data_IF_797495599356
#
_entry.id   IF_797495599356
#
_cell.length_a   1.000
_cell.length_b   1.000
_cell.length_c   1.000
_cell.angle_alpha   90.00
_cell.angle_beta   90.00
_cell.angle_gamma   90.00
#
_symmetry.space_group_name_H-M   'P 1'
#
loop_
_entity.id
_entity.type
_entity.pdbx_description
1 polymer ?
#
# COMPACT_ATOMS: atom_id res chain seq x y z
N UNK A 1 -20.35 -5.85 -10.45
CA UNK A 1 -19.52 -6.38 -9.32
C UNK A 1 -20.21 -5.14 -8.29
N UNK A 2 -21.15 -5.64 -6.88
CA UNK A 2 -21.91 -4.61 -6.32
C UNK A 2 -20.28 -4.08 -5.33
N UNK A 3 -20.28 -2.94 -5.11
CA UNK A 3 -19.31 -2.45 -4.86
C UNK A 3 -19.56 -2.20 -2.75
N UNK A 4 -19.53 -3.80 -2.51
CA UNK A 4 -19.58 -3.04 -1.03
C UNK A 4 -18.77 -2.94 -0.13
N UNK A 5 -18.93 -1.99 0.19
CA UNK A 5 -17.82 -1.05 1.30
C UNK A 5 -18.16 -2.53 2.36
N UNK A 6 -16.91 -2.46 3.02
CA UNK A 6 -16.68 -3.35 4.29
C UNK A 6 -17.98 -2.88 5.26
N UNK A 7 -19.14 -3.19 6.12
CA UNK A 7 -19.33 -1.94 6.79
C UNK A 7 -18.84 -2.19 8.15
N UNK A 8 -18.18 -2.87 8.48
CA UNK A 8 -17.13 -3.58 9.83
C UNK A 8 -16.15 -2.78 10.04
N UNK A 9 -15.32 -1.76 8.20
CA UNK A 9 -14.26 -1.83 9.20
C UNK A 9 -14.42 -0.29 9.63
N UNK A 10 -15.89 0.28 9.64
CA UNK A 10 -16.16 1.94 9.99
C UNK A 10 -15.84 2.65 9.24
N UNK A 11 -15.06 2.84 7.90
CA UNK A 11 -14.45 3.43 6.94
C UNK A 11 -15.16 4.58 6.30
N UNK A 12 -15.13 5.88 6.26
CA UNK A 12 -16.02 6.63 5.13
C UNK A 12 -15.69 5.92 3.45
N UNK A 13 -16.91 5.88 2.92
CA UNK A 13 -16.63 5.11 1.55
C UNK A 13 -15.76 5.86 0.61
N UNK A 14 -15.11 7.40 0.59
CA UNK A 14 -14.22 7.21 -0.17
C UNK A 14 -12.25 7.59 0.70
N UNK A 15 -12.30 7.28 1.99
CA UNK A 15 -11.32 6.35 2.51
C UNK A 15 -11.30 4.97 2.23
N UNK A 16 -12.57 4.16 2.42
CA UNK A 16 -12.11 2.47 1.81
C UNK A 16 -11.62 2.78 0.13
N UNK A 17 -12.39 3.52 -0.09
CA UNK A 17 -11.71 3.58 -1.78
C UNK A 17 -10.04 4.09 -1.94
N UNK A 18 -9.91 5.04 -1.17
CA UNK A 18 -8.26 4.84 -1.32
C UNK A 18 -8.02 4.34 -0.88
N UNK A 19 -8.27 3.40 0.36
CA UNK A 19 -7.40 1.93 0.80
C UNK A 19 -7.30 0.83 -0.06
N UNK A 20 -8.36 0.40 -0.93
CA UNK A 20 -8.74 -0.27 -1.64
C UNK A 20 -7.44 -0.17 -3.03
N UNK A 21 -7.56 1.35 -3.25
CA UNK A 21 -6.44 1.34 -4.53
C UNK A 21 -4.83 1.30 -4.15
N UNK A 22 -4.84 1.60 -2.80
CA UNK A 22 -3.48 1.19 -2.60
C UNK A 22 -2.67 0.16 -2.03
N UNK A 23 -3.51 -0.69 -1.61
CA UNK A 23 -3.85 -2.10 -1.12
C UNK A 23 -3.50 -2.73 -2.65
N UNK A 24 -4.39 -2.83 -3.67
CA UNK A 24 -4.59 -2.99 -4.93
C UNK A 24 -2.90 -2.55 -5.77
N UNK A 25 -2.94 -1.35 -5.87
CA UNK A 25 -1.34 -0.71 -6.42
C UNK A 25 -0.20 -1.17 -5.48
N UNK A 26 -0.27 -2.41 -4.42
CA UNK A 26 1.12 -2.72 -4.29
C UNK A 26 2.45 -2.65 -4.74
N UNK A 27 2.26 -4.01 -5.58
CA UNK A 27 2.90 -4.24 -6.55
C UNK A 27 4.10 -3.25 -7.01
N UNK A 28 3.03 -2.00 -7.68
CA UNK A 28 3.33 -1.24 -8.60
C UNK A 28 4.15 -0.07 -7.98
N UNK A 29 3.71 0.06 -6.65
CA UNK A 29 3.97 1.22 -5.93
C UNK A 29 5.71 1.13 -5.49
N UNK A 30 5.97 -0.40 -5.26
CA UNK A 30 7.13 -1.50 -4.79
C UNK A 30 7.86 -1.34 -5.98
N UNK A 31 7.92 -1.50 -7.32
CA UNK A 31 8.47 -1.21 -8.23
C UNK A 31 8.26 -0.08 -8.70
N UNK A 32 8.10 1.17 -8.98
CA UNK A 32 8.15 2.24 -8.44
C UNK A 32 9.10 3.50 -8.03
N UNK A 33 8.89 2.68 -6.86
CA UNK A 33 10.14 2.73 -5.44
C UNK A 33 11.17 2.40 -6.31
N UNK A 34 11.52 1.56 -6.60
CA UNK A 34 12.93 0.61 -7.06
C UNK A 34 13.19 1.06 -8.18
N UNK A 35 12.08 1.26 -9.13
CA UNK A 35 13.11 2.33 -10.41
C UNK A 35 13.49 3.81 -9.71
N UNK A 36 12.60 4.32 -9.06
CA UNK A 36 13.63 5.90 -8.27
C UNK A 36 14.41 5.47 -7.92
N UNK A 37 14.85 4.45 -6.80
CA UNK A 37 16.03 4.01 -6.52
C UNK A 37 17.18 3.92 -7.63
N UNK A 38 16.80 3.50 -8.03
CA UNK A 38 18.20 2.72 -9.46
C UNK A 38 18.37 3.86 -10.23
N UNK A 39 17.29 5.05 -10.49
CA UNK A 39 17.65 6.28 -11.56
C UNK A 39 18.76 7.22 -10.47
N UNK A 40 17.74 7.22 -9.53
CA UNK A 40 19.51 7.84 -8.25
C UNK A 40 20.50 7.55 -8.36
N UNK A 41 20.64 5.85 -8.12
CA UNK A 41 22.33 5.49 -8.38
C UNK A 41 22.82 5.95 -9.61
N UNK A 42 22.15 5.34 -10.80
CA UNK A 42 22.55 6.14 -12.10
C UNK A 42 23.25 7.41 -12.47
N UNK A 43 22.39 8.17 -11.91
CA UNK A 43 23.12 9.14 -11.79
C UNK A 43 24.44 9.96 -10.70
N UNK A 44 24.30 9.22 -9.73
CA UNK A 44 26.40 9.36 -9.13
C UNK A 44 26.86 8.60 -9.91
N UNK A 45 26.58 7.79 -10.62
CA UNK A 45 28.20 6.80 -11.21
C UNK A 45 28.45 7.61 -12.33
N UNK A 46 27.74 8.62 -12.95
CA UNK A 46 28.07 9.02 -14.33
C UNK A 46 28.49 10.66 -14.48
N UNK A 47 29.37 11.00 -13.49
CA UNK A 47 30.33 12.37 -13.50
C UNK A 47 29.57 13.47 -13.32
N UNK A 48 28.48 13.55 -12.52
CA UNK A 48 27.78 15.23 -11.86
C UNK A 48 27.45 15.86 -13.24
N UNK A 49 26.33 16.20 -13.74
CA UNK A 49 25.94 17.22 -14.75
C UNK A 49 25.90 18.31 -14.32
N UNK A 50 26.19 19.72 -14.75
CA UNK A 50 26.47 21.03 -14.55
C UNK A 50 25.28 21.57 -15.32
N UNK A 51 23.77 21.57 -14.25
CA UNK A 51 22.62 22.37 -14.84
C UNK A 51 21.62 22.76 -13.28
N UNK A 52 21.10 23.64 -13.46
CA UNK A 52 20.31 24.16 -12.64
C UNK A 52 19.00 23.39 -12.84
N UNK A 53 18.60 22.85 -13.97
CA UNK A 53 17.01 21.99 -14.41
C UNK A 53 16.95 20.78 -13.35
N UNK A 54 17.94 20.19 -12.89
CA UNK A 54 17.85 18.98 -12.24
C UNK A 54 17.89 18.61 -10.92
N UNK A 55 18.19 19.82 -10.57
CA UNK A 55 18.00 19.85 -8.52
C UNK A 55 16.31 19.58 -8.50
N UNK A 56 15.40 20.18 -9.16
CA UNK A 56 13.79 20.00 -9.23
C UNK A 56 13.63 18.77 -9.70
N UNK A 57 13.92 17.84 -10.07
CA UNK A 57 13.50 16.55 -10.47
C UNK A 57 14.00 15.53 -9.39
N UNK A 58 15.89 16.16 -8.69
CA UNK A 58 15.85 15.13 -7.66
C UNK A 58 14.80 15.41 -6.32
N UNK A 59 14.23 16.78 -6.34
CA UNK A 59 13.60 17.25 -5.31
C UNK A 59 12.26 16.52 -5.34
N UNK A 60 11.94 16.12 -6.84
CA UNK A 60 10.32 15.62 -7.23
C UNK A 60 10.20 14.23 -6.52
N UNK A 61 11.34 13.64 -7.46
CA UNK A 61 11.74 12.64 -6.99
C UNK A 61 12.06 11.66 -5.81
N UNK A 62 12.77 12.46 -4.83
CA UNK A 62 12.44 12.43 -3.64
C UNK A 62 11.10 12.45 -2.73
N UNK A 63 10.32 13.59 -3.03
CA UNK A 63 8.99 13.90 -2.38
C UNK A 63 8.63 11.93 -2.34
N UNK A 64 8.05 12.28 -3.85
CA UNK A 64 7.59 10.90 -4.93
C UNK A 64 7.98 9.71 -3.86
N UNK A 65 9.39 9.56 -3.73
CA UNK A 65 10.30 8.68 -3.20
C UNK A 65 9.25 8.70 -1.29
N UNK A 66 8.94 9.49 -0.70
CA UNK A 66 8.56 9.37 0.95
C UNK A 66 7.07 8.74 1.01
N UNK A 67 6.50 9.52 0.30
CA UNK A 67 5.05 9.26 -0.09
C UNK A 67 4.71 7.65 -0.77
N UNK A 68 5.50 6.95 -1.45
CA UNK A 68 5.60 5.79 -1.80
C UNK A 68 5.97 4.72 -0.25
N UNK A 69 6.78 5.39 -0.06
CA UNK A 69 7.29 4.66 1.09
C UNK A 69 6.55 4.25 2.56
N UNK A 70 6.04 5.56 2.63
CA UNK A 70 5.07 5.82 3.48
C UNK A 70 3.81 4.99 3.40
N UNK A 71 3.63 4.76 2.56
CA UNK A 71 2.23 3.86 2.06
C UNK A 71 2.77 2.49 1.89
N UNK A 72 3.85 1.86 1.57
CA UNK A 72 4.17 0.66 1.51
C UNK A 72 4.23 0.85 3.20
N UNK A 73 5.08 1.55 3.65
CA UNK A 73 4.50 0.79 5.09
C UNK A 73 3.99 0.77 5.99
N UNK A 74 2.82 1.71 5.73
CA UNK A 74 1.61 1.67 6.15
C UNK A 74 0.95 -0.21 5.55
N UNK A 75 1.09 -0.16 4.93
CA UNK A 75 0.91 -1.53 4.28
C UNK A 75 1.07 -2.81 5.15
N UNK A 76 2.59 -2.91 5.18
CA UNK A 76 3.47 -3.87 5.41
C UNK A 76 3.20 -3.65 7.06
N UNK A 77 3.18 -2.94 7.80
CA UNK A 77 3.00 -2.89 9.69
C UNK A 77 1.18 -3.37 9.75
N UNK A 78 0.50 -2.76 8.73
CA UNK A 78 -0.65 -3.27 8.69
C UNK A 78 -0.97 -4.68 8.69
N UNK A 79 -0.28 -5.28 7.42
CA UNK A 79 -0.70 -6.46 6.81
C UNK A 79 0.11 -7.28 8.26
N UNK A 80 0.84 -7.38 9.27
CA UNK A 80 2.01 -7.98 10.02
C UNK A 80 1.22 -7.51 11.21
N UNK A 81 0.29 -6.61 11.74
CA UNK A 81 -0.34 -7.15 12.69
C UNK A 81 -1.39 -7.80 12.84
N UNK A 82 -1.97 -8.79 11.48
CA UNK A 82 -2.47 -9.88 11.54
C UNK A 82 -2.19 -11.05 11.68
N UNK A 83 -2.13 -12.41 12.52
CA UNK A 83 -1.93 -13.17 12.78
C UNK A 83 -1.52 -13.82 11.12
N UNK A 84 -0.27 -14.70 11.46
CA UNK A 84 0.15 -15.29 10.41
C UNK A 84 -0.59 -15.87 9.57
N UNK A 85 -1.54 -17.17 10.11
CA UNK A 85 -2.45 -18.15 9.29
C UNK A 85 -3.37 -17.37 8.53
N UNK A 86 -3.57 -16.22 8.51
CA UNK A 86 -4.65 -15.26 7.78
C UNK A 86 -3.89 -14.43 6.61
N UNK A 87 -2.83 -14.40 6.65
CA UNK A 87 -2.11 -12.74 6.41
C UNK A 87 -2.33 -13.17 4.65
N UNK A 88 -1.97 -14.35 4.54
CA UNK A 88 -2.14 -15.27 2.94
C UNK A 88 -3.29 -14.87 2.48
N UNK A 89 -4.79 -15.22 2.99
CA UNK A 89 -6.18 -14.88 2.66
C UNK A 89 -6.49 -14.06 2.65
N UNK A 90 -6.55 -13.06 3.63
CA UNK A 90 -6.73 -11.22 3.23
C UNK A 90 -6.26 -10.81 2.25
N UNK A 91 -4.46 -10.95 2.07
CA UNK A 91 -3.74 -10.31 0.77
C UNK A 91 -4.43 -10.86 -0.11
N UNK A 92 -4.55 -11.95 -0.85
CA UNK A 92 -5.32 -12.38 -1.96
C UNK A 92 -6.40 -12.10 -2.26
N UNK A 93 -7.75 -11.84 -0.99
CA UNK A 93 -8.73 -11.32 -0.81
C UNK A 93 -8.76 -10.03 -1.09
N UNK A 94 -7.97 -9.13 -0.58
CA UNK A 94 -8.20 -7.85 -0.57
C UNK A 94 -7.41 -7.00 -2.00
N UNK A 95 -6.29 -7.67 -2.46
CA UNK A 95 -6.13 -7.28 -3.85
C UNK A 95 -6.64 -7.99 -5.21
N UNK A 96 -6.78 -9.47 -5.25
CA UNK A 96 -7.33 -9.90 -6.12
C UNK A 96 -8.37 -10.18 -6.28
N UNK A 97 -9.72 -10.34 -5.21
CA UNK A 97 -10.43 -10.31 -4.54
C UNK A 97 -11.30 -11.92 -4.73
N UNK A 98 -10.16 -12.79 -4.15
CA UNK A 98 -10.39 -14.44 -4.09
C UNK A 98 -11.21 -14.86 -3.50
N UNK A 99 -11.90 -15.80 -3.39
CA UNK A 99 -12.42 -16.31 -1.88
C UNK A 99 -11.41 -16.55 -1.22
N UNK A 100 -12.28 -16.37 0.45
CA UNK A 100 -11.44 -16.69 1.58
C UNK A 100 -10.97 -18.40 1.42
N UNK A 101 -9.73 -18.94 1.62
CA UNK A 101 -9.61 -20.31 2.27
C UNK A 101 -10.31 -20.75 3.38
N UNK A 102 -11.18 -22.50 3.02
CA UNK A 102 -11.72 -23.05 4.31
C UNK A 102 -10.93 -22.94 4.94
N UNK A 103 -9.67 -22.91 5.28
CA UNK A 103 -9.40 -23.03 6.76
C UNK A 103 -9.95 -22.67 8.07
N UNK A 104 -10.71 -21.54 7.77
CA UNK A 104 -11.09 -20.90 8.98
C UNK A 104 -12.43 -20.53 8.79
N UNK A 105 -13.29 -19.90 9.72
CA UNK A 105 -14.82 -19.26 9.38
C UNK A 105 -14.34 -17.60 8.53
N UNK A 106 -15.57 -17.74 7.54
CA UNK A 106 -15.44 -16.67 6.60
C UNK A 106 -15.32 -15.10 7.90
N UNK A 107 -16.29 -15.36 8.58
CA UNK A 107 -16.34 -13.84 9.72
C UNK A 107 -14.57 -13.64 10.10
N UNK A 108 -13.76 -15.05 10.82
CA UNK A 108 -12.78 -14.70 10.99
C UNK A 108 -11.89 -13.76 9.86
N UNK A 109 -11.84 -13.92 8.76
CA UNK A 109 -11.14 -13.43 7.72
C UNK A 109 -11.35 -12.38 7.44
N UNK A 110 -13.12 -11.92 7.54
CA UNK A 110 -13.81 -10.81 7.19
C UNK A 110 -13.18 -9.98 8.69
N UNK A 111 -13.40 -10.19 9.79
CA UNK A 111 -12.65 -9.14 10.63
C UNK A 111 -11.23 -8.56 10.79
N UNK A 112 -10.45 -9.28 10.50
CA UNK A 112 -8.93 -9.37 9.92
C UNK A 112 -8.64 -8.44 8.91
N UNK A 113 -10.07 -8.67 8.07
CA UNK A 113 -10.40 -8.03 6.30
C UNK A 113 -10.47 -6.24 7.27
N UNK A 114 -11.03 -6.07 7.56
CA UNK A 114 -11.94 -4.95 8.62
C UNK A 114 -10.77 -3.87 9.69
N UNK A 115 -10.02 -5.16 10.38
CA UNK A 115 -9.12 -4.56 11.29
C UNK A 115 -7.54 -3.73 9.90
N UNK A 116 -7.08 -4.58 8.92
CA UNK A 116 -6.22 -4.67 7.92
C UNK A 116 -6.46 -2.94 7.51
N UNK A 117 -7.30 -2.62 7.31
CA UNK A 117 -8.08 -1.69 6.20
C UNK A 117 -8.02 -0.60 7.22
N UNK A 118 -8.39 -0.57 8.35
CA UNK A 118 -8.89 0.55 9.46
C UNK A 118 -7.02 0.44 9.43
N UNK A 119 -6.35 -0.07 10.05
CA UNK A 119 -5.47 -0.33 10.26
C UNK A 119 -4.19 0.81 9.39
N UNK A 120 -4.55 0.44 8.17
CA UNK A 120 -3.53 1.53 7.09
C UNK A 120 -4.49 2.74 7.30
N UNK A 121 -5.91 3.18 7.15
CA UNK A 121 -6.30 3.90 7.23
C UNK A 121 -5.84 5.27 8.23
N UNK A 122 -5.54 4.59 9.55
CA UNK A 122 -4.98 5.13 10.58
C UNK A 122 -3.57 5.85 10.64
N UNK A 123 -2.65 4.91 10.02
CA UNK A 123 -1.16 5.12 9.19
C UNK A 123 -1.03 5.86 8.49
N UNK A 124 -1.94 5.99 7.52
CA UNK A 124 -1.70 6.95 6.94
C UNK A 124 -2.76 8.68 7.25
N UNK A 125 -3.11 8.63 8.27
CA UNK A 125 -3.74 9.69 8.89
C UNK A 125 -4.58 10.56 8.17
N UNK A 126 -5.70 9.18 7.75
CA UNK A 126 -7.04 9.23 6.70
C UNK A 126 -8.01 9.93 8.30
N UNK A 127 -8.08 8.87 8.95
CA UNK A 127 -8.83 8.81 10.32
C UNK A 127 -8.39 8.78 11.86
#
# INVERSE_FOLDING_TARGET
MRDYKLKSSGLQPHVYAQVVAIVKGYESMKTEYEDILQRQNSVFLNGQPKGSRIADRTSRDAAKRADLSEKIEAIDQAISSIPEEYRKGIWNNAVHGTPYPDEAHRSTYWRYKAKFFQDIAKRMYWI
#
